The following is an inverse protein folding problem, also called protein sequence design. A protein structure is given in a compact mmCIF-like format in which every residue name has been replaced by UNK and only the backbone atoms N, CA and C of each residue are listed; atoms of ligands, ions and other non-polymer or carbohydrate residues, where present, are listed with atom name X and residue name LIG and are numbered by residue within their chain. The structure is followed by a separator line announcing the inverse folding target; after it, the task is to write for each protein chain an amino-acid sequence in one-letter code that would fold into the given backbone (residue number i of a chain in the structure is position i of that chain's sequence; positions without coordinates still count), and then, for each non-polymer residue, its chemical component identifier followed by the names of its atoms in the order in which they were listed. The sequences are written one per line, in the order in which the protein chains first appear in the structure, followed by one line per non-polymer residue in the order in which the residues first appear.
data_IF_862605458158
#
_entry.id   IF_862605458158
#
_cell.length_a   1.000
_cell.length_b   1.000
_cell.length_c   1.000
_cell.angle_alpha   90.00
_cell.angle_beta   90.00
_cell.angle_gamma   90.00
#
_symmetry.space_group_name_H-M   'P 1'
#
loop_
_entity.id
_entity.type
_entity.pdbx_description
1 polymer ?
#
# COMPACT_ATOMS: atom_id res chain seq x y z
N UNK A 1 13.94 24.80 -1.24
CA UNK A 1 12.39 24.32 -2.01
C UNK A 1 11.81 23.69 -1.08
N UNK A 2 10.47 24.38 -1.02
CA UNK A 2 9.81 23.79 0.22
C UNK A 2 8.68 22.80 -0.58
N UNK A 3 8.62 21.22 0.42
CA UNK A 3 8.01 20.42 -0.04
C UNK A 3 6.57 20.17 0.27
N UNK A 4 5.39 19.63 -0.06
CA UNK A 4 4.38 19.71 0.00
C UNK A 4 3.95 17.83 -0.02
N UNK A 5 3.70 17.63 1.11
CA UNK A 5 3.09 16.13 1.00
C UNK A 5 1.63 16.12 1.48
N UNK A 6 1.33 15.18 0.11
CA UNK A 6 0.08 14.76 -0.39
C UNK A 6 -0.34 12.94 0.48
N UNK A 7 -1.07 12.90 1.39
CA UNK A 7 -1.47 12.00 1.76
C UNK A 7 -3.14 11.18 1.07
N UNK A 8 -2.96 10.38 0.99
CA UNK A 8 -3.91 9.57 0.38
C UNK A 8 -4.68 8.68 1.82
N UNK A 9 -5.71 8.87 2.35
CA UNK A 9 -5.71 8.21 3.35
C UNK A 9 -7.31 7.35 3.20
N UNK A 10 -7.76 6.02 3.87
CA UNK A 10 -8.82 5.16 4.05
C UNK A 10 -9.58 5.93 5.07
N UNK A 11 -10.76 6.78 4.63
CA UNK A 11 -12.09 7.14 5.00
C UNK A 11 -13.15 6.33 5.71
N UNK A 12 -13.83 6.40 6.60
CA UNK A 12 -15.37 5.44 6.92
C UNK A 12 -15.79 4.87 6.03
N UNK A 13 -15.94 6.26 5.17
CA UNK A 13 -17.21 6.45 4.00
C UNK A 13 -16.55 6.23 2.65
N UNK A 14 -15.05 6.55 2.55
CA UNK A 14 -14.47 5.75 1.33
C UNK A 14 -12.98 6.50 1.37
N UNK A 15 -12.43 7.75 0.53
CA UNK A 15 -11.02 8.14 0.86
C UNK A 15 -10.91 9.51 0.79
N UNK A 16 -9.70 9.84 1.32
CA UNK A 16 -9.68 11.68 1.53
C UNK A 16 -8.23 12.33 1.18
N UNK A 17 -8.17 12.97 0.74
CA UNK A 17 -6.68 13.41 0.97
C UNK A 17 -6.17 14.34 1.87
N UNK A 18 -4.84 14.48 2.25
CA UNK A 18 -4.36 15.59 2.82
C UNK A 18 -3.29 16.19 2.35
N UNK A 19 -2.95 17.55 2.22
CA UNK A 19 -2.11 18.23 1.95
C UNK A 19 -1.39 19.35 3.22
N UNK A 20 -0.13 18.31 3.56
CA UNK A 20 0.34 19.11 4.42
C UNK A 20 -0.14 18.86 5.95
N UNK A 21 -1.12 17.80 6.26
CA UNK A 21 -2.18 17.61 6.91
C UNK A 21 -3.31 18.69 7.29
N UNK A 22 -3.45 19.37 6.07
CA UNK A 22 -4.76 19.74 5.87
C UNK A 22 -5.55 18.93 4.61
N UNK A 23 -6.74 18.95 5.30
CA UNK A 23 -7.98 18.18 4.69
C UNK A 23 -8.22 18.42 2.96
N UNK A 24 -8.05 18.37 1.77
CA UNK A 24 -8.41 18.85 0.68
C UNK A 24 -9.09 18.17 0.23
N UNK A 25 -10.33 19.10 -0.77
CA UNK A 25 -11.83 18.16 -1.03
C UNK A 25 -12.59 17.23 -0.48
N UNK A 26 -13.65 16.73 -0.68
CA UNK A 26 -14.75 15.75 0.04
C UNK A 26 -13.52 14.16 0.11
N UNK A 27 -15.04 13.90 0.41
CA UNK A 27 -14.36 11.94 0.37
C UNK A 27 -14.66 11.10 -1.08
N UNK A 28 -13.99 10.54 -1.25
CA UNK A 28 -13.63 9.83 -2.54
C UNK A 28 -14.37 8.62 -2.39
N UNK A 29 -15.05 8.31 -3.36
CA UNK A 29 -15.77 6.80 -3.32
C UNK A 29 -14.44 5.80 -3.39
N UNK A 30 -13.47 6.32 -4.15
CA UNK A 30 -12.35 5.20 -4.35
C UNK A 30 -10.61 5.54 -4.51
N UNK A 31 -9.78 4.76 -4.16
CA UNK A 31 -8.42 4.78 -3.80
C UNK A 31 -7.68 5.84 -5.06
N UNK A 32 -7.87 5.45 -6.26
CA UNK A 32 -8.11 6.24 -7.34
C UNK A 32 -8.43 7.69 -7.57
N UNK A 33 -9.74 7.92 -7.17
CA UNK A 33 -10.64 9.18 -7.36
C UNK A 33 -9.41 10.08 -6.43
N UNK A 34 -9.05 9.59 -5.46
CA UNK A 34 -8.17 10.10 -4.50
C UNK A 34 -7.46 10.46 -4.75
N UNK A 35 -6.45 9.59 -5.17
CA UNK A 35 -5.36 10.04 -5.88
C UNK A 35 -5.26 10.57 -7.14
N UNK A 36 -6.30 10.72 -8.16
CA UNK A 36 -6.30 11.78 -9.03
C UNK A 36 -6.83 12.89 -8.63
N UNK A 37 -6.79 13.45 -7.42
CA UNK A 37 -7.24 15.11 -7.16
C UNK A 37 -5.94 14.88 -6.09
N UNK A 38 -5.71 14.06 -5.39
CA UNK A 38 -4.10 14.63 -4.77
C UNK A 38 -2.74 14.81 -6.21
N UNK A 39 -2.87 14.41 -7.12
CA UNK A 39 -1.83 14.56 -8.49
C UNK A 39 -2.76 16.16 -8.66
N UNK A 40 -3.54 16.38 -9.01
CA UNK A 40 -4.48 17.78 -9.30
C UNK A 40 -3.69 18.90 -8.49
N UNK A 41 -3.93 18.64 -7.28
CA UNK A 41 -3.49 19.56 -6.56
C UNK A 41 -1.56 19.48 -6.46
N UNK A 42 -1.33 18.28 -6.48
CA UNK A 42 0.11 18.16 -6.87
C UNK A 42 0.67 18.76 -7.33
N UNK A 43 0.29 19.09 -8.94
CA UNK A 43 0.43 19.71 -10.20
C UNK A 43 0.80 21.21 -9.83
N UNK A 44 -0.47 21.69 -9.34
CA UNK A 44 -0.39 23.24 -8.86
C UNK A 44 1.02 23.72 -7.96
N UNK A 45 1.89 22.90 -6.69
CA UNK A 45 2.80 22.79 -6.12
C UNK A 45 3.73 23.14 -7.10
N UNK A 46 3.55 21.73 -8.12
CA UNK A 46 5.15 22.02 -8.90
C UNK A 46 5.45 23.06 -9.55
N UNK A 47 3.90 23.20 -10.47
CA UNK A 47 3.78 24.69 -11.09
C UNK A 47 4.14 26.19 -10.19
N UNK A 48 4.34 25.78 -8.70
CA UNK A 48 4.99 27.01 -7.79
C UNK A 48 6.41 26.69 -7.63
N UNK A 49 6.87 26.02 -7.94
CA UNK A 49 8.27 25.51 -8.01
C UNK A 49 8.66 24.87 -6.71
N UNK A 50 7.98 24.49 -6.51
CA UNK A 50 7.86 23.35 -5.42
C UNK A 50 7.83 21.76 -5.56
N UNK A 51 8.38 20.81 -4.26
CA UNK A 51 9.13 19.65 -4.40
C UNK A 51 7.38 19.24 -4.25
N UNK A 52 7.22 17.39 -4.56
CA UNK A 52 6.03 17.28 -4.21
C UNK A 52 6.53 15.73 -3.55
N UNK A 53 5.44 15.29 -2.65
CA UNK A 53 5.50 13.75 -1.96
C UNK A 53 4.11 13.11 -2.20
N UNK A 54 4.17 12.06 -2.71
CA UNK A 54 2.49 11.36 -2.60
C UNK A 54 2.69 10.20 -1.52
N UNK A 55 1.42 10.29 -0.56
CA UNK A 55 1.83 9.01 0.19
C UNK A 55 0.32 8.27 0.03
N UNK A 56 0.66 6.59 -0.58
CA UNK A 56 -0.63 6.02 -0.54
C UNK A 56 -0.11 4.95 -0.05
N UNK A 57 -0.99 4.69 1.45
CA UNK A 57 -0.69 3.48 1.85
C UNK A 57 -0.94 2.35 1.15
N UNK A 58 -0.26 1.42 0.78
CA UNK A 58 -0.61 -0.28 0.14
C UNK A 58 -1.91 -0.40 0.84
N UNK A 59 -2.55 -1.41 0.01
CA UNK A 59 -3.38 -2.34 0.54
C UNK A 59 -2.63 -3.23 0.85
N UNK A 60 -2.64 -3.43 2.26
CA UNK A 60 -1.56 -4.48 2.75
C UNK A 60 -3.05 -5.29 2.22
N UNK A 61 -2.54 -6.16 1.23
CA UNK A 61 -3.77 -6.98 0.62
C UNK A 61 -3.93 -7.95 1.82
N UNK A 62 -4.85 -7.83 2.22
CA UNK A 62 -5.68 -8.57 3.53
C UNK A 62 -6.08 -10.13 2.88
N UNK A 63 -4.27 -11.18 3.11
CA UNK A 63 -4.19 -12.13 2.49
C UNK A 63 -5.41 -12.89 2.69
N UNK A 64 -6.00 -13.50 1.27
CA UNK A 64 -7.25 -14.13 2.05
C UNK A 64 -7.21 -15.27 3.07
N UNK A 65 -7.95 -15.82 3.47
CA UNK A 65 -7.71 -16.67 4.54
C UNK A 65 -7.17 -17.65 4.45
N UNK A 66 -7.34 -18.15 2.96
CA UNK A 66 -6.61 -19.55 2.50
C UNK A 66 -5.07 -19.37 2.43
N UNK A 67 -4.81 -17.89 1.93
CA UNK A 67 -3.13 -18.50 1.70
C UNK A 67 -2.59 -17.38 3.34
N UNK A 68 -3.13 -17.08 4.53
CA UNK A 68 -2.24 -17.05 5.87
C UNK A 68 -2.91 -18.83 6.03
N UNK A 69 -3.31 -19.86 5.83
CA UNK A 69 -3.56 -20.56 5.90
C UNK A 69 -2.42 -22.01 5.58
N UNK A 70 -2.56 -21.54 4.59
CA UNK A 70 -2.08 -22.35 3.44
C UNK A 70 -0.06 -21.67 3.66
N UNK A 71 -0.05 -20.55 4.13
CA UNK A 71 1.49 -20.10 5.00
C UNK A 71 1.96 -20.95 6.23
N UNK A 72 0.92 -20.91 7.01
CA UNK A 72 1.15 -21.09 8.27
C UNK A 72 1.06 -23.28 7.78
N UNK A 73 0.43 -24.19 7.48
CA UNK A 73 0.58 -25.21 7.00
C UNK A 73 1.75 -25.39 5.87
N UNK A 74 2.25 -24.55 5.23
CA UNK A 74 3.78 -25.19 4.70
C UNK A 74 4.65 -24.78 5.55
N UNK A 75 4.87 -23.90 6.29
CA UNK A 75 5.94 -23.52 7.21
C UNK A 75 6.02 -24.60 8.22
N UNK A 76 5.21 -25.99 8.39
CA UNK A 76 4.68 -26.60 9.36
C UNK A 76 5.62 -27.72 8.59
N UNK A 77 5.60 -28.30 7.19
CA UNK A 77 6.06 -29.20 6.75
C UNK A 77 7.50 -29.31 6.89
N UNK A 78 8.10 -30.84 7.03
CA UNK A 78 9.33 -31.15 6.70
C UNK A 78 9.85 -31.15 5.70
N UNK A 79 10.95 -29.69 5.07
CA UNK A 79 11.58 -29.91 4.51
C UNK A 79 12.11 -31.59 3.56
N UNK A 80 11.82 -32.04 2.84
CA UNK A 80 11.68 -33.64 2.72
C UNK A 80 13.53 -33.41 2.24
N UNK A 81 14.20 -33.83 4.04
CA UNK A 81 15.66 -34.20 3.51
C UNK A 81 16.08 -35.10 3.21
N UNK A 82 17.14 -35.21 2.13
CA UNK A 82 16.77 -36.31 0.93
C UNK A 82 17.50 -37.63 1.30
N UNK A 83 16.45 -38.16 1.03
CA UNK A 83 17.00 -40.19 1.76
C UNK A 83 17.99 -40.43 1.12
N UNK A 84 19.49 -40.14 2.27
CA UNK A 84 20.56 -40.75 2.10
C UNK A 84 19.77 -42.83 1.49
N UNK A 85 19.92 -43.05 0.47
CA UNK A 85 20.14 -44.43 0.02
C UNK A 85 21.45 -44.65 0.08
N UNK A 86 22.13 -45.13 1.18
CA UNK A 86 23.25 -45.54 1.12
C UNK A 86 23.60 -46.96 2.04
N UNK A 87 22.63 -48.19 2.11
CA UNK A 87 23.11 -49.44 2.01
C UNK A 87 24.00 -50.16 1.03
N UNK A 88 25.50 -50.43 1.30
CA UNK A 88 25.96 -51.94 0.93
C UNK A 88 27.23 -52.39 1.48
N UNK A 89 26.81 -53.38 2.11
CA UNK A 89 27.74 -54.45 2.96
C UNK A 89 28.86 -54.71 1.99
#
# INVERSE_FOLDING_TARGET
MERSVFEVVKAPLGWSVFADNVKIGGVYDSRGAALEAAVVAAADTVSDGGGVQINVPGDEEEKPRWAIAFDIASSILPMRSGRERGGSR
#
